data_IF_387455718848
#
_entry.id   IF_387455718848
#
_cell.length_a   1.000
_cell.length_b   1.000
_cell.length_c   1.000
_cell.angle_alpha   90.00
_cell.angle_beta   90.00
_cell.angle_gamma   90.00
#
_symmetry.space_group_name_H-M   'P 1'
#
loop_
_entity.id
_entity.type
_entity.pdbx_description
1 polymer ?
#
# COMPACT_ATOMS: atom_id res chain seq x y z
N UNK A 1 0.94 10.39 -0.78
CA UNK A 1 -0.35 9.88 0.33
C UNK A 1 -1.72 10.05 -0.16
N UNK A 2 -2.13 10.68 -1.69
CA UNK A 2 -3.11 10.78 -2.27
C UNK A 2 -3.18 9.57 -3.24
N UNK A 3 -2.37 8.82 -3.50
CA UNK A 3 -1.96 7.63 -4.18
C UNK A 3 -2.97 6.36 -3.00
N UNK A 4 -2.28 6.75 -2.03
CA UNK A 4 -3.15 5.77 -0.94
C UNK A 4 -4.28 5.58 -0.63
N UNK A 5 -5.03 6.94 -0.57
CA UNK A 5 -6.32 7.26 -0.94
C UNK A 5 -7.17 6.65 -2.28
N UNK A 6 -6.66 6.73 -3.22
CA UNK A 6 -7.04 6.45 -4.19
C UNK A 6 -7.21 4.48 -4.19
N UNK A 7 -5.94 4.21 -3.12
CA UNK A 7 -6.06 2.46 -3.64
C UNK A 7 -7.32 1.95 -2.77
N UNK A 8 -7.28 3.03 -1.54
CA UNK A 8 -8.61 2.27 -0.18
C UNK A 8 -9.56 2.39 -0.68
N UNK A 9 -9.77 3.68 -1.64
CA UNK A 9 -11.47 3.80 -2.38
C UNK A 9 -11.64 2.81 -3.03
N UNK A 10 -10.70 2.35 -3.92
CA UNK A 10 -10.59 1.68 -5.37
C UNK A 10 -11.00 -0.16 -4.57
N UNK A 11 -10.26 -0.42 -3.43
CA UNK A 11 -10.36 -1.57 -2.79
C UNK A 11 -11.97 -1.95 -2.17
N UNK A 12 -12.08 -0.78 -1.62
CA UNK A 12 -13.73 -0.77 -1.01
C UNK A 12 -14.75 -0.69 -1.74
N UNK A 13 -15.08 -0.08 -2.67
CA UNK A 13 -15.63 0.16 -3.64
C UNK A 13 -15.80 -1.39 -4.59
N UNK A 14 -14.39 -2.22 -4.84
CA UNK A 14 -14.72 -3.54 -5.59
C UNK A 14 -15.27 -4.57 -4.59
N UNK A 15 -14.83 -4.33 -3.05
CA UNK A 15 -15.62 -5.60 -2.07
C UNK A 15 -17.01 -5.06 -1.80
N UNK A 16 -17.56 -3.55 -2.05
CA UNK A 16 -18.91 -3.70 -1.98
C UNK A 16 -19.95 -3.94 -3.18
N UNK A 17 -19.14 -3.36 -3.95
CA UNK A 17 -19.52 -4.52 -5.27
C UNK A 17 -19.71 -6.00 -5.53
N UNK A 18 -18.69 -6.44 -5.30
CA UNK A 18 -18.89 -7.91 -4.65
C UNK A 18 -19.48 -8.46 -3.43
N UNK A 19 -19.68 -8.01 -2.45
CA UNK A 19 -20.49 -8.08 -1.65
C UNK A 19 -22.24 -8.34 -1.92
N UNK A 20 -22.54 -6.90 -2.93
CA UNK A 20 -23.58 -7.15 -3.42
C UNK A 20 -23.92 -8.13 -4.34
N UNK A 21 -23.44 -8.46 -5.36
CA UNK A 21 -23.31 -9.55 -5.88
C UNK A 21 -23.31 -10.90 -4.83
N UNK A 22 -22.93 -11.24 -4.17
CA UNK A 22 -23.13 -12.14 -3.16
C UNK A 22 -24.41 -12.19 -2.22
N UNK A 23 -24.71 -11.51 -2.32
CA UNK A 23 -26.51 -11.07 -1.65
C UNK A 23 -27.24 -12.04 -2.72
N UNK A 24 -27.07 -11.09 -3.68
CA UNK A 24 -28.13 -11.39 -4.94
C UNK A 24 -28.30 -12.75 -5.04
N UNK A 25 -26.68 -13.43 -5.39
CA UNK A 25 -26.57 -14.69 -6.32
C UNK A 25 -26.63 -16.11 -5.34
N UNK A 26 -25.72 -15.77 -4.33
CA UNK A 26 -25.78 -16.61 -3.09
C UNK A 26 -26.35 -16.89 -2.02
N UNK A 27 -26.89 -15.91 -1.46
CA UNK A 27 -27.31 -15.78 -0.14
C UNK A 27 -29.18 -16.44 -0.58
N UNK A 28 -29.86 -15.61 -1.17
CA UNK A 28 -30.93 -15.13 -1.56
C UNK A 28 -31.87 -14.61 -0.22
N UNK A 29 -31.32 -14.47 0.65
CA UNK A 29 -32.06 -14.08 2.09
C UNK A 29 -31.27 -12.44 1.97
N UNK A 30 -32.32 -11.57 2.00
CA UNK A 30 -31.92 -9.99 2.43
C UNK A 30 -31.09 -10.41 3.91
N UNK A 31 -29.74 -10.61 3.72
CA UNK A 31 -28.96 -10.28 5.18
C UNK A 31 -29.42 -8.73 5.67
N UNK A 32 -29.49 -8.47 6.51
CA UNK A 32 -29.88 -7.24 7.71
C UNK A 32 -28.46 -5.99 7.20
N UNK A 33 -29.43 -5.17 6.19
CA UNK A 33 -28.19 -4.43 5.83
C UNK A 33 -27.08 -3.39 6.73
N UNK A 34 -27.37 -3.39 8.00
CA UNK A 34 -26.35 -3.25 9.25
C UNK A 34 -25.60 -3.70 9.04
N UNK A 35 -25.19 -5.31 8.59
CA UNK A 35 -23.88 -6.38 8.76
C UNK A 35 -23.22 -6.13 7.67
N UNK A 36 -23.76 -5.71 6.81
CA UNK A 36 -23.02 -5.43 5.46
C UNK A 36 -21.97 -4.34 5.67
N UNK A 37 -23.13 -2.84 5.63
CA UNK A 37 -22.07 -1.68 6.34
C UNK A 37 -20.78 -1.81 7.40
N UNK A 38 -21.18 -2.71 8.79
CA UNK A 38 -20.16 -3.10 9.56
C UNK A 38 -19.13 -3.65 8.60
N UNK A 39 -19.38 -4.64 8.11
CA UNK A 39 -17.73 -5.32 7.35
C UNK A 39 -17.33 -4.47 6.22
N UNK A 40 -18.26 -3.44 5.27
CA UNK A 40 -17.40 -2.46 4.53
C UNK A 40 -16.50 -1.83 5.62
N UNK A 41 -17.01 -1.32 6.30
CA UNK A 41 -16.07 -0.32 7.62
C UNK A 41 -15.02 -1.18 7.79
N UNK A 42 -14.97 -2.05 8.00
CA UNK A 42 -14.02 -2.94 8.62
C UNK A 42 -12.95 -3.68 7.63
N UNK A 43 -13.63 -3.50 6.04
CA UNK A 43 -12.77 -3.79 4.94
C UNK A 43 -11.76 -2.59 4.92
N UNK A 44 -12.63 -0.86 4.97
CA UNK A 44 -12.26 -0.13 4.38
C UNK A 44 -10.84 0.51 5.44
N UNK A 45 -10.87 0.10 6.88
CA UNK A 45 -10.01 0.26 7.48
C UNK A 45 -8.81 -0.63 7.50
N UNK A 46 -9.13 -1.88 7.01
CA UNK A 46 -8.19 -2.92 6.73
C UNK A 46 -7.10 -2.34 5.51
N UNK A 47 -7.67 -1.83 4.44
CA UNK A 47 -7.19 -1.35 3.52
C UNK A 47 -6.38 -0.41 3.40
N UNK A 48 -6.61 0.47 4.19
CA UNK A 48 -6.18 1.52 4.78
C UNK A 48 -4.67 1.49 5.22
N UNK A 49 -4.65 0.75 6.63
CA UNK A 49 -3.61 -0.05 6.54
C UNK A 49 -2.87 -0.76 6.34
N UNK A 50 -2.95 -1.49 5.72
CA UNK A 50 -2.52 -2.38 4.26
C UNK A 50 -1.43 -1.26 3.42
N UNK A 51 -2.23 -0.40 3.01
CA UNK A 51 -1.75 0.44 1.75
C UNK A 51 -0.48 1.38 2.44
N UNK A 52 -1.59 2.08 4.07
CA UNK A 52 -0.08 2.78 4.57
C UNK A 52 0.96 1.43 4.73
N UNK A 53 0.72 0.64 5.57
CA UNK A 53 2.07 -0.14 5.53
C UNK A 53 2.88 -0.60 4.53
N UNK A 54 2.06 -0.68 3.11
CA UNK A 54 2.63 -0.59 2.03
C UNK A 54 4.12 0.55 1.52
N UNK A 55 3.43 1.47 1.98
CA UNK A 55 4.13 2.75 1.80
C UNK A 55 5.33 3.22 2.39
N UNK A 56 5.50 2.85 3.21
CA UNK A 56 6.31 2.64 4.26
C UNK A 56 7.46 1.92 4.18
N UNK A 57 7.27 0.11 3.43
CA UNK A 57 7.82 -0.95 3.96
C UNK A 57 8.36 -0.80 2.27
N UNK A 58 7.64 0.04 1.52
CA UNK A 58 8.29 0.01 0.01
C UNK A 58 9.68 -0.22 -0.32
N UNK A 59 10.18 0.97 0.70
CA UNK A 59 11.25 1.43 0.17
C UNK A 59 12.37 0.54 1.32
N UNK A 60 11.82 -0.11 2.12
CA UNK A 60 12.76 -1.16 3.05
C UNK A 60 12.98 -2.33 2.24
N UNK A 61 12.13 -2.98 2.26
CA UNK A 61 11.86 -4.06 0.90
C UNK A 61 12.74 -3.85 -0.19
N UNK A 62 12.36 -2.71 -1.29
CA UNK A 62 13.68 -2.55 -2.24
C UNK A 62 14.81 -2.41 -1.56
N UNK A 63 15.15 -1.87 -0.45
CA UNK A 63 16.23 -1.74 -0.45
C UNK A 63 17.13 -3.48 0.16
N UNK A 64 16.39 -3.96 0.68
CA UNK A 64 16.43 -5.25 0.85
C UNK A 64 17.10 -5.87 -0.24
N UNK A 65 16.13 -5.96 -1.20
CA UNK A 65 16.10 -6.63 -2.38
C UNK A 65 17.14 -6.54 -3.31
N UNK A 66 17.63 -5.20 -3.32
CA UNK A 66 18.88 -4.44 -3.42
C UNK A 66 20.13 -4.95 -3.42
N UNK A 67 20.52 -5.11 -2.23
CA UNK A 67 21.47 -5.87 -1.48
C UNK A 67 21.57 -7.23 -1.93
N UNK A 68 20.35 -8.69 -1.50
CA UNK A 68 20.64 -9.62 -1.87
C UNK A 68 20.87 -9.66 -3.35
N UNK A 69 20.30 -9.21 -4.24
CA UNK A 69 20.39 -9.62 -6.00
C UNK A 69 21.82 -8.53 -6.38
N UNK A 70 22.64 -7.78 -5.41
CA UNK A 70 24.07 -7.50 -5.68
C UNK A 70 23.90 -6.46 -7.15
N UNK A 71 22.56 -5.33 -7.18
CA UNK A 71 22.72 -4.54 -8.01
C UNK A 71 22.79 -3.36 -7.49
N UNK A 72 24.32 -2.75 -7.59
CA UNK A 72 24.90 -1.38 -6.93
C UNK A 72 24.61 -0.05 -7.36
N UNK A 73 23.35 -0.25 -6.93
CA UNK A 73 22.59 1.52 -7.99
C UNK A 73 22.52 1.93 -5.92
N UNK A 74 23.89 2.05 -5.75
CA UNK A 74 24.24 3.62 -4.82
C UNK A 74 23.39 4.75 -4.60
N UNK A 75 22.52 4.76 -3.75
CA UNK A 75 21.42 5.59 -3.92
C UNK A 75 21.48 6.83 -4.28
N UNK A 76 21.16 7.30 -5.30
CA UNK A 76 21.76 8.43 -5.45
C UNK A 76 21.31 9.93 -5.10
N UNK A 77 20.93 9.31 -3.45
CA UNK A 77 20.60 10.53 -2.45
C UNK A 77 21.59 10.65 -1.67
N UNK A 78 22.90 9.57 -1.41
CA UNK A 78 23.75 9.97 -0.16
C UNK A 78 24.58 10.98 -1.15
N UNK A 79 24.30 12.21 -1.01
CA UNK A 79 25.43 13.23 -0.97
C UNK A 79 26.66 12.64 -0.74
N UNK A 80 27.53 12.09 -0.77
CA UNK A 80 28.77 11.75 -0.80
C UNK A 80 29.75 13.00 -1.20
N UNK A 81 29.85 13.91 0.01
CA UNK A 81 31.23 14.62 -0.37
C UNK A 81 32.26 13.96 -1.40
N UNK A 82 32.74 14.31 -2.19
CA UNK A 82 34.04 14.04 -2.74
C UNK A 82 34.58 15.27 -2.20
N UNK A 83 35.55 15.14 -1.67
CA UNK A 83 36.73 16.18 -0.88
C UNK A 83 37.14 15.85 -1.92
N UNK A 84 36.92 16.97 -3.10
CA UNK A 84 38.06 17.45 -4.21
C UNK A 84 38.65 18.78 -3.94
N UNK A 85 38.73 19.11 -2.45
CA UNK A 85 39.44 20.06 -1.80
C UNK A 85 41.15 19.89 -2.48
N UNK A 86 41.78 20.94 -3.24
CA UNK A 86 42.64 21.00 -4.00
C UNK A 86 44.13 20.79 -2.75
N UNK A 87 44.83 19.42 -3.00
CA UNK A 87 45.72 19.36 -2.07
C UNK A 87 46.77 20.45 -1.52
N UNK A 88 46.39 21.73 -0.71
CA UNK A 88 47.04 22.65 0.00
C UNK A 88 48.90 22.16 -0.22
N UNK A 89 49.36 22.14 -0.77
CA UNK A 89 50.79 22.21 -0.40
C UNK A 89 51.52 23.43 -0.62
#
# INVERSE_FOLDING_TARGET
MEQVFILAISITFLFFVLKIVEMKYLDKEIKPFKLIFRDTIIVFVCSMIASFTYFHFNKHIHDFFNIITATPTLSSSANTPVFTDDPGF
#
